data_IF_008675988164
#
_entry.id   IF_008675988164
#
_cell.length_a   1.000
_cell.length_b   1.000
_cell.length_c   1.000
_cell.angle_alpha   90.00
_cell.angle_beta   90.00
_cell.angle_gamma   90.00
#
_symmetry.space_group_name_H-M   'P 1'
#
loop_
_entity.id
_entity.type
_entity.pdbx_description
1 polymer ?
#
# COMPACT_ATOMS: atom_id res chain seq x y z
N UNK A 1 3.19 -23.53 16.91
CA UNK A 1 3.83 -23.58 16.27
C UNK A 1 3.62 -22.44 15.13
N UNK A 2 4.20 -21.94 14.51
CA UNK A 2 3.94 -20.22 13.61
C UNK A 2 3.23 -20.58 12.43
N UNK A 3 2.07 -20.01 12.06
CA UNK A 3 1.56 -20.09 10.73
C UNK A 3 2.15 -19.97 9.23
N UNK A 4 2.03 -20.74 8.59
CA UNK A 4 3.02 -20.43 6.79
C UNK A 4 2.23 -19.92 6.27
N UNK A 5 2.28 -18.94 5.86
CA UNK A 5 1.48 -18.58 4.77
C UNK A 5 2.35 -18.23 3.48
N UNK A 6 1.68 -18.87 2.79
CA UNK A 6 2.55 -19.24 1.22
C UNK A 6 2.99 -18.04 0.52
N UNK A 7 1.34 -16.86 0.19
CA UNK A 7 1.00 -15.62 -0.15
C UNK A 7 0.08 -14.38 0.41
N UNK A 8 1.11 -13.39 0.58
CA UNK A 8 0.44 -12.33 0.51
C UNK A 8 -0.01 -11.16 -0.60
N UNK A 9 -0.85 -10.70 -1.07
CA UNK A 9 -0.93 -9.93 -2.52
C UNK A 9 -1.12 -8.00 -1.35
N UNK A 10 -0.33 -7.32 -1.87
CA UNK A 10 -0.37 -5.64 -1.41
C UNK A 10 -1.02 -4.98 -2.30
N UNK A 11 -2.29 -4.74 -2.37
CA UNK A 11 -2.67 -3.60 -3.51
C UNK A 11 -2.68 -1.70 -2.36
N UNK A 12 -1.78 -0.91 -2.99
CA UNK A 12 -2.14 0.54 -2.36
C UNK A 12 -2.84 1.60 -3.56
N UNK A 13 -3.45 2.27 -3.04
CA UNK A 13 -3.64 3.57 -3.77
C UNK A 13 -3.28 5.09 -3.40
N UNK A 14 -2.82 5.86 -3.70
CA UNK A 14 -2.62 7.03 -3.22
C UNK A 14 -3.46 8.32 -3.85
N UNK A 15 -3.59 9.25 -3.06
CA UNK A 15 -4.65 10.39 -3.11
C UNK A 15 -4.10 11.61 -2.59
N UNK A 16 -3.86 12.73 -3.98
CA UNK A 16 -3.29 14.33 -2.95
C UNK A 16 -4.04 15.24 -3.19
N UNK A 17 -3.71 16.17 -2.74
CA UNK A 17 -4.85 17.37 -2.59
C UNK A 17 -3.62 18.40 -2.44
N UNK A 18 -3.13 19.10 -3.21
CA UNK A 18 -1.67 19.91 -3.31
C UNK A 18 -2.39 21.37 -2.41
N UNK A 19 -3.62 22.01 -2.94
CA UNK A 19 -4.45 23.11 -1.98
C UNK A 19 -4.46 22.91 -1.31
N UNK A 20 -5.11 22.02 0.25
CA UNK A 20 -4.67 21.90 1.02
C UNK A 20 -3.35 21.13 1.60
N UNK A 21 -2.60 20.86 1.29
CA UNK A 21 -1.67 20.22 1.40
C UNK A 21 -1.48 18.59 1.90
N UNK A 22 -2.75 17.90 1.88
CA UNK A 22 -3.37 16.91 2.22
C UNK A 22 -3.37 15.05 1.25
N UNK A 23 -2.88 14.46 1.98
CA UNK A 23 -2.30 13.36 1.41
C UNK A 23 -2.84 12.04 2.14
N UNK A 24 -3.48 11.20 1.56
CA UNK A 24 -4.04 10.14 1.69
C UNK A 24 -3.73 8.64 1.06
N UNK A 25 -3.72 7.91 1.56
CA UNK A 25 -3.53 6.30 0.93
C UNK A 25 -4.81 5.53 1.54
N UNK A 26 -4.79 4.20 0.28
CA UNK A 26 -5.68 3.21 0.59
C UNK A 26 -4.85 1.97 0.28
N UNK A 27 -5.06 0.56 1.34
CA UNK A 27 -4.24 -0.17 1.00
C UNK A 27 -5.62 -1.29 1.08
N UNK A 28 -5.17 -2.16 0.71
CA UNK A 28 -5.81 -3.43 0.26
C UNK A 28 -4.94 -4.90 0.58
N UNK A 29 -4.67 -5.85 1.73
CA UNK A 29 -3.72 -6.74 1.90
C UNK A 29 -4.21 -7.91 2.32
N UNK A 30 -4.26 -8.88 1.13
CA UNK A 30 -4.80 -10.19 1.17
C UNK A 30 -3.90 -11.40 1.46
N UNK A 31 -4.14 -12.21 1.94
CA UNK A 31 -3.59 -14.00 2.16
C UNK A 31 -5.02 -14.75 1.94
N UNK A 32 -4.58 -16.33 2.38
CA UNK A 32 -5.59 -17.31 3.07
C UNK A 32 -6.03 -17.24 4.54
N UNK A 33 -5.06 -16.38 5.09
CA UNK A 33 -5.39 -16.18 6.45
C UNK A 33 -6.72 -15.11 7.13
N UNK A 34 -6.15 -13.82 6.39
CA UNK A 34 -6.84 -12.36 6.55
C UNK A 34 -6.74 -11.72 5.45
N UNK A 35 -7.29 -10.62 5.54
CA UNK A 35 -7.96 -9.87 4.99
C UNK A 35 -8.03 -8.41 5.68
N UNK A 36 -6.68 -7.17 5.52
CA UNK A 36 -6.55 -5.90 6.38
C UNK A 36 -7.04 -5.07 4.93
N UNK A 37 -7.78 -3.80 5.28
CA UNK A 37 -8.41 -3.10 4.15
C UNK A 37 -8.20 -1.76 4.67
N UNK A 38 -8.36 -0.37 4.19
CA UNK A 38 -8.50 0.58 4.79
C UNK A 38 -8.28 1.89 4.10
N UNK A 39 -8.11 2.91 4.51
CA UNK A 39 -7.29 4.25 4.09
C UNK A 39 -7.09 5.24 5.44
N UNK A 40 -5.65 5.68 5.03
CA UNK A 40 -5.30 6.78 6.54
C UNK A 40 -4.56 7.96 5.44
N UNK A 41 -4.20 8.61 6.91
CA UNK A 41 -3.53 9.57 5.70
C UNK A 41 -1.96 9.62 6.30
N UNK A 42 -1.77 10.32 5.31
CA UNK A 42 -0.10 10.34 5.40
C UNK A 42 0.50 11.21 6.51
N UNK A 43 1.76 10.90 7.34
CA UNK A 43 2.00 11.73 8.09
C UNK A 43 2.87 12.97 7.67
N UNK A 44 3.25 12.76 6.74
CA UNK A 44 4.01 13.75 5.59
C UNK A 44 3.32 13.78 4.44
N UNK A 45 2.94 15.42 4.29
CA UNK A 45 2.91 15.28 2.33
C UNK A 45 3.36 14.72 1.70
N UNK A 46 3.51 13.76 0.48
CA UNK A 46 4.60 13.57 -0.46
C UNK A 46 4.66 14.40 -1.57
N UNK A 47 6.29 14.39 -1.77
CA UNK A 47 6.61 15.22 -3.33
C UNK A 47 6.18 14.86 -4.39
N UNK A 48 4.98 14.45 -4.66
CA UNK A 48 4.25 13.80 -5.13
C UNK A 48 3.71 13.06 -5.61
N UNK A 49 3.05 12.34 -6.89
CA UNK A 49 2.08 11.13 -7.07
C UNK A 49 3.38 9.82 -6.63
N UNK A 50 4.36 9.99 -7.45
CA UNK A 50 5.41 8.65 -7.31
C UNK A 50 6.03 8.45 -5.96
N UNK A 51 6.11 9.45 -5.49
CA UNK A 51 6.47 9.53 -3.67
C UNK A 51 5.09 9.02 -2.80
N UNK A 52 4.18 9.31 -3.04
CA UNK A 52 2.92 9.13 -2.40
C UNK A 52 2.70 7.35 -2.63
N UNK A 53 2.76 6.95 -4.09
CA UNK A 53 2.38 5.53 -3.72
C UNK A 53 3.61 4.56 -3.12
N UNK A 54 4.83 5.04 -3.70
CA UNK A 54 5.86 4.45 -2.67
C UNK A 54 5.60 4.58 -0.84
N UNK A 55 5.52 5.41 -0.59
CA UNK A 55 5.39 5.78 0.74
C UNK A 55 3.87 5.18 1.21
N UNK A 56 2.75 5.00 0.38
CA UNK A 56 1.87 4.02 0.72
C UNK A 56 2.30 2.65 0.28
N UNK A 57 3.02 1.54 0.01
CA UNK A 57 3.61 0.45 -0.27
C UNK A 57 4.38 0.65 0.88
N UNK A 58 5.22 1.52 1.36
CA UNK A 58 6.13 1.08 2.90
C UNK A 58 4.87 1.01 3.88
N UNK A 59 3.64 1.75 4.31
CA UNK A 59 2.98 1.83 5.24
C UNK A 59 1.83 0.86 5.36
N UNK A 60 1.69 0.26 3.87
CA UNK A 60 1.02 -1.08 3.98
C UNK A 60 1.79 -2.21 4.66
N UNK A 61 3.21 -2.01 4.44
CA UNK A 61 4.03 -2.90 4.38
C UNK A 61 4.29 -3.07 6.29
N UNK A 62 4.09 -1.81 6.74
CA UNK A 62 4.01 -1.66 8.17
C UNK A 62 2.81 -2.37 9.03
N UNK A 63 1.71 -2.05 8.22
CA UNK A 63 0.13 -2.50 8.76
C UNK A 63 0.33 -4.38 8.77
N UNK A 64 1.08 -5.10 7.56
CA UNK A 64 1.37 -6.24 7.68
C UNK A 64 2.41 -6.31 8.50
N UNK A 65 3.53 -5.88 8.86
CA UNK A 65 4.53 -6.70 9.60
C UNK A 65 3.57 -6.37 11.05
N UNK A 66 3.15 -5.20 11.63
CA UNK A 66 2.22 -5.30 12.49
C UNK A 66 0.96 -6.87 13.15
N UNK A 67 0.24 -7.34 11.67
CA UNK A 67 -0.31 -8.50 11.72
C UNK A 67 0.36 -9.57 11.74
N UNK A 68 1.91 -9.61 11.30
CA UNK A 68 2.36 -11.13 11.34
C UNK A 68 3.23 -11.16 12.32
N UNK A 69 3.36 -9.66 13.38
CA UNK A 69 3.93 -9.91 14.63
C UNK A 69 2.83 -10.30 15.50
N UNK A 70 1.95 -9.94 15.45
CA UNK A 70 0.64 -10.38 16.11
C UNK A 70 0.26 -11.99 16.44
N UNK A 71 0.28 -12.77 15.25
CA UNK A 71 -0.11 -13.66 14.94
C UNK A 71 1.20 -14.47 14.85
N UNK A 72 2.06 -14.60 14.75
CA UNK A 72 2.88 -15.29 14.52
C UNK A 72 2.94 -15.99 13.23
N UNK A 73 2.91 -15.50 12.03
CA UNK A 73 2.94 -15.81 10.77
C UNK A 73 4.32 -15.73 10.22
N UNK A 74 4.49 -16.58 9.16
CA UNK A 74 5.68 -16.65 8.65
C UNK A 74 5.37 -16.58 6.91
N UNK A 75 5.88 -15.71 6.33
CA UNK A 75 5.46 -15.00 5.01
C UNK A 75 6.34 -15.99 3.55
N UNK A 76 6.43 -16.56 2.68
CA UNK A 76 6.98 -16.81 1.91
C UNK A 76 7.61 -15.82 0.77
N UNK A 77 6.24 -15.30 0.28
CA UNK A 77 5.81 -14.44 -1.10
C UNK A 77 4.97 -13.29 -0.76
N UNK A 78 5.35 -12.15 -1.18
CA UNK A 78 5.19 -10.95 -1.11
C UNK A 78 4.45 -10.33 -2.57
N UNK A 79 3.51 -10.21 -2.94
CA UNK A 79 3.30 -9.26 -4.41
C UNK A 79 2.71 -8.09 -4.04
N UNK A 80 3.44 -7.17 -4.48
CA UNK A 80 2.96 -5.48 -4.65
C UNK A 80 2.22 -5.28 -6.00
N UNK A 81 1.21 -5.27 -5.86
CA UNK A 81 0.43 -4.39 -7.10
C UNK A 81 0.63 -2.87 -7.19
N UNK A 82 1.58 -2.50 -8.15
CA UNK A 82 1.44 -0.97 -8.55
C UNK A 82 1.01 -0.37 -9.69
N UNK A 83 0.38 0.72 -10.03
CA UNK A 83 0.23 1.35 -10.99
C UNK A 83 0.84 1.66 -12.04
N UNK A 84 2.15 1.96 -11.23
CA UNK A 84 3.45 2.90 -11.82
C UNK A 84 4.78 1.71 -12.03
N UNK A 85 4.68 1.48 -13.20
CA UNK A 85 6.32 0.33 -13.61
C UNK A 85 7.29 1.22 -12.75
N UNK A 86 7.52 2.02 -12.60
CA UNK A 86 9.07 2.91 -11.86
C UNK A 86 9.34 2.71 -10.92
N UNK A 87 8.14 1.92 -9.43
CA UNK A 87 7.88 2.32 -8.42
C UNK A 87 8.80 0.84 -7.85
N UNK A 88 8.42 0.04 -8.25
CA UNK A 88 9.91 -1.37 -7.41
C UNK A 88 11.12 -0.68 -8.15
N UNK A 89 11.69 -0.72 -8.95
CA UNK A 89 12.70 0.24 -9.06
C UNK A 89 13.33 1.25 -8.20
N UNK A 90 12.27 2.59 -8.02
CA UNK A 90 12.65 3.32 -6.92
C UNK A 90 12.45 2.53 -5.47
N UNK A 91 12.19 1.78 -5.44
CA UNK A 91 12.54 1.13 -4.07
C UNK A 91 13.32 -0.06 -3.91
N UNK A 92 13.69 -0.69 -5.08
CA UNK A 92 14.79 -1.85 -4.99
C UNK A 92 16.31 -0.88 -5.18
N UNK A 93 16.07 0.24 -5.47
CA UNK A 93 17.55 0.69 -6.14
C UNK A 93 17.55 2.15 -5.58
N UNK A 94 16.37 2.77 -5.19
CA UNK A 94 16.23 4.14 -4.82
C UNK A 94 16.47 4.25 -3.24
N UNK A 95 16.18 6.02 -3.17
CA UNK A 95 16.24 6.13 -1.87
C UNK A 95 15.30 5.36 -0.57
N UNK A 96 14.03 4.68 -1.11
CA UNK A 96 13.55 3.45 -0.02
C UNK A 96 13.93 2.18 -0.11
N UNK A 97 14.75 2.25 -0.60
CA UNK A 97 15.87 0.31 -0.48
C UNK A 97 16.05 0.32 1.28
N UNK A 98 16.35 1.17 2.36
CA UNK A 98 16.43 0.95 3.31
C UNK A 98 15.72 0.71 4.30
N UNK A 99 14.50 1.52 4.50
CA UNK A 99 13.37 1.08 4.73
C UNK A 99 12.41 0.17 4.47
N UNK A 100 12.76 -0.74 3.04
CA UNK A 100 12.11 -1.49 2.17
C UNK A 100 12.39 -3.12 2.84
N UNK A 101 13.99 -2.79 2.69
CA UNK A 101 14.88 -3.77 3.09
C UNK A 101 14.72 -4.25 4.73
N UNK A 102 14.69 -3.01 5.76
CA UNK A 102 14.38 -3.42 6.92
C UNK A 102 12.97 -4.21 7.05
N UNK A 103 12.31 -4.17 6.16
CA UNK A 103 10.91 -4.94 6.62
C UNK A 103 11.14 -6.24 5.83
N UNK A 104 11.77 -6.21 4.96
CA UNK A 104 11.65 -7.96 4.47
C UNK A 104 12.67 -8.69 5.36
N UNK A 105 13.75 -8.15 6.44
CA UNK A 105 14.82 -8.39 6.85
C UNK A 105 13.94 -9.17 8.39
N UNK A 106 12.53 -8.20 8.58
CA UNK A 106 12.22 -8.39 9.93
C UNK A 106 11.22 -9.78 9.33
N UNK A 107 10.49 -9.79 8.37
CA UNK A 107 9.62 -10.48 7.49
C UNK A 107 10.00 -12.05 7.36
N UNK A 108 11.49 -12.33 8.01
CA UNK A 108 12.29 -13.61 7.56
C UNK A 108 12.63 -13.62 6.12
N UNK A 109 12.75 -12.43 5.38
CA UNK A 109 13.18 -12.36 3.69
C UNK A 109 12.65 -13.31 3.21
N UNK A 110 10.86 -12.77 2.65
CA UNK A 110 10.28 -13.02 2.13
C UNK A 110 10.59 -12.87 0.69
N UNK A 111 10.67 -13.75 -0.14
CA UNK A 111 10.39 -13.39 -2.12
C UNK A 111 9.42 -12.94 -2.49
N UNK A 112 9.91 -11.34 -2.70
CA UNK A 112 9.23 -10.28 -3.19
C UNK A 112 9.01 -9.90 -4.26
N UNK A 113 7.81 -9.49 -5.06
CA UNK A 113 7.95 -9.34 -6.46
C UNK A 113 6.88 -8.40 -6.83
N UNK A 114 7.12 -7.12 -8.10
CA UNK A 114 6.62 -5.97 -8.04
C UNK A 114 5.61 -6.58 -9.12
N UNK A 115 4.32 -6.22 -9.61
CA UNK A 115 3.76 -6.27 -10.70
C UNK A 115 3.10 -5.23 -10.76
N UNK A 116 2.91 -4.74 -12.08
CA UNK A 116 2.63 -3.69 -12.89
C UNK A 116 1.18 -3.66 -12.94
N UNK A 117 0.25 -3.68 -12.81
CA UNK A 117 -0.99 -3.63 -12.96
C UNK A 117 -2.03 -2.04 -13.22
N UNK A 118 -2.67 -1.89 -15.03
CA UNK A 118 -2.94 -1.00 -15.20
C UNK A 118 -4.06 -1.00 -14.67
N UNK A 119 -4.27 0.58 -14.35
CA UNK A 119 -5.31 1.32 -13.83
C UNK A 119 -6.11 1.56 -15.02
N UNK A 120 -7.36 1.74 -15.10
CA UNK A 120 -8.27 2.08 -15.64
C UNK A 120 -9.17 1.31 -17.03
N UNK A 121 -8.10 0.08 -16.98
CA UNK A 121 -8.89 -0.91 -17.95
C UNK A 121 -10.59 -0.61 -17.82
N UNK A 122 -11.37 -0.98 -18.97
CA UNK A 122 -13.00 -1.09 -19.37
C UNK A 122 -12.86 -2.55 -18.57
N UNK A 123 -12.33 -3.17 -18.14
CA UNK A 123 -12.52 -4.73 -17.94
C UNK A 123 -13.45 -4.68 -16.00
N UNK A 124 -13.83 -6.12 -16.71
CA UNK A 124 -14.75 -5.54 -14.99
C UNK A 124 -13.96 -7.06 -13.94
N UNK A 125 -12.76 -6.80 -14.04
CA UNK A 125 -11.93 -8.15 -13.44
C UNK A 125 -11.61 -7.65 -11.91
N UNK A 126 -11.44 -9.03 -11.05
CA UNK A 126 -11.09 -8.85 -9.39
C UNK A 126 -10.26 -7.67 -8.97
N UNK A 127 -8.93 -7.53 -9.87
CA UNK A 127 -8.00 -6.20 -10.20
C UNK A 127 -8.43 -5.00 -9.77
N UNK A 128 -9.58 -4.31 -11.07
CA UNK A 128 -10.51 -3.81 -11.14
C UNK A 128 -11.13 -3.35 -10.35
N UNK A 129 -12.07 -4.36 -9.44
CA UNK A 129 -12.85 -4.05 -8.24
C UNK A 129 -11.84 -3.92 -7.31
N UNK A 130 -10.93 -4.19 -6.96
CA UNK A 130 -9.87 -3.79 -5.74
C UNK A 130 -9.48 -2.21 -5.92
N UNK A 131 -8.94 -2.22 -7.07
CA UNK A 131 -8.56 -0.35 -7.38
C UNK A 131 -9.60 0.46 -7.92
N UNK A 132 -10.93 0.38 -7.74
CA UNK A 132 -12.00 1.33 -7.80
C UNK A 132 -12.25 1.34 -6.11
N UNK A 133 -11.80 0.29 -5.42
CA UNK A 133 -12.36 0.28 -3.97
C UNK A 133 -11.27 1.35 -3.27
N UNK A 134 -9.84 0.83 -3.57
CA UNK A 134 -9.06 1.97 -2.98
C UNK A 134 -8.70 3.09 -3.24
N UNK A 135 -9.28 3.56 -5.13
CA UNK A 135 -9.42 5.14 -5.42
C UNK A 135 -10.91 5.77 -4.49
N UNK A 136 -11.61 4.95 -4.48
CA UNK A 136 -13.04 5.32 -3.44
C UNK A 136 -12.42 5.70 -1.88
N UNK A 137 -11.94 5.08 -1.47
CA UNK A 137 -11.78 4.91 0.20
C UNK A 137 -10.40 6.36 0.28
N UNK A 138 -9.68 6.02 -0.39
CA UNK A 138 -8.40 7.38 -0.64
C UNK A 138 -9.57 8.46 -0.54
N UNK A 139 -9.79 8.33 -1.70
CA UNK A 139 -10.77 10.03 -2.43
C UNK A 139 -12.06 10.40 -0.82
N UNK A 140 -12.27 9.44 -0.51
CA UNK A 140 -13.46 9.37 0.70
C UNK A 140 -12.63 10.23 1.82
N UNK A 141 -11.89 10.00 2.27
CA UNK A 141 -11.14 10.27 3.50
C UNK A 141 -10.56 11.37 3.12
N UNK A 142 -10.09 12.06 2.20
CA UNK A 142 -9.30 13.03 1.93
C UNK A 142 -10.96 13.78 1.86
N UNK A 143 -11.87 14.15 1.09
CA UNK A 143 -12.59 14.69 1.05
C UNK A 143 -13.23 15.01 3.00
N UNK A 144 -13.18 14.27 3.53
CA UNK A 144 -13.63 14.47 5.31
C UNK A 144 -12.36 14.89 5.84
N UNK A 145 -11.01 14.87 5.03
CA UNK A 145 -10.11 15.98 5.92
C UNK A 145 -10.49 16.92 5.15
N UNK A 146 -10.67 17.45 3.85
CA UNK A 146 -11.19 18.53 3.53
C UNK A 146 -12.09 19.78 4.33
N UNK A 147 -12.85 18.81 3.90
CA UNK A 147 -14.32 19.34 5.18
C UNK A 147 -13.75 19.88 6.67
N UNK A 148 -12.83 18.86 7.41
CA UNK A 148 -12.79 19.51 8.82
C UNK A 148 -11.68 20.65 8.70
N UNK A 149 -10.86 20.57 7.41
CA UNK A 149 -10.17 21.96 7.61
C UNK A 149 -10.61 22.92 7.60
N UNK A 150 -11.69 22.91 6.54
CA UNK A 150 -12.16 24.45 6.20
C UNK A 150 -13.79 24.78 7.75
N UNK A 151 -13.41 23.74 8.30
CA UNK A 151 -14.65 23.89 9.93
C UNK A 151 -13.70 24.77 11.17
N UNK A 152 -12.21 24.45 10.74
CA UNK A 152 -11.04 25.33 12.02
C UNK A 152 -10.55 26.53 11.26
#
# INVERSE_FOLDING_TARGET
>A
MPTVIDIVTINTDASLCHENKLATFAFWIRSNQFLLRGAQQFKEYPNGSTHAEIRGIINAMEILLNEVKKNDYIIKYVVVNCDNIGVGKHIMHGEYKKDFQRFVNILDKPKVSFKHVKSHTNEHSARSYVNRRLDTEARNLLRNLRSKKQKQ
#
